data_IF_352182805275
#
_entry.id   IF_352182805275
#
_cell.length_a   1.000
_cell.length_b   1.000
_cell.length_c   1.000
_cell.angle_alpha   90.00
_cell.angle_beta   90.00
_cell.angle_gamma   90.00
#
_symmetry.space_group_name_H-M   'P 1'
#
loop_
_entity.id
_entity.type
_entity.pdbx_description
1 polymer ?
#
# COMPACT_ATOMS: atom_id res chain seq x y z
N UNK A 1 -4.81 19.97 6.53
CA UNK A 1 -6.35 19.57 6.31
C UNK A 1 -7.05 17.77 6.02
N UNK A 2 -7.77 17.70 6.48
CA UNK A 2 -8.33 16.28 6.76
C UNK A 2 -9.42 15.48 5.80
N UNK A 3 -9.77 14.22 5.62
CA UNK A 3 -10.49 13.91 4.53
C UNK A 3 -12.05 14.21 5.07
N UNK A 4 -12.44 14.61 6.25
CA UNK A 4 -13.89 14.82 7.15
C UNK A 4 -13.97 16.10 5.91
N UNK A 5 -13.01 16.87 5.52
CA UNK A 5 -12.97 18.58 4.90
C UNK A 5 -13.98 18.05 3.58
N UNK A 6 -13.94 16.97 3.09
CA UNK A 6 -14.63 16.46 1.85
C UNK A 6 -15.68 16.59 1.76
N UNK A 7 -16.47 17.43 0.91
CA UNK A 7 -17.92 17.26 0.22
C UNK A 7 -18.26 15.67 0.16
N UNK A 8 -19.55 15.47 0.47
CA UNK A 8 -20.26 14.43 -0.01
C UNK A 8 -19.24 13.72 -1.13
N UNK A 9 -19.65 12.56 -1.26
CA UNK A 9 -19.23 11.86 -2.37
C UNK A 9 -20.18 11.64 -3.52
N UNK A 10 -21.97 11.70 -3.26
CA UNK A 10 -22.88 11.93 -4.31
C UNK A 10 -22.50 13.58 -5.02
N UNK A 11 -22.36 14.32 -4.18
CA UNK A 11 -21.87 15.90 -4.90
C UNK A 11 -20.51 15.52 -5.86
N UNK A 12 -19.13 15.05 -5.46
CA UNK A 12 -18.35 15.15 -5.78
C UNK A 12 -18.72 14.18 -7.07
N UNK A 13 -19.13 13.23 -7.15
CA UNK A 13 -19.25 12.34 -8.22
C UNK A 13 -19.93 13.08 -9.59
N UNK A 14 -21.24 13.28 -8.73
CA UNK A 14 -22.10 14.50 -10.03
C UNK A 14 -21.74 15.28 -10.80
N UNK A 15 -20.95 16.31 -9.65
CA UNK A 15 -20.24 17.63 -10.11
C UNK A 15 -19.14 16.87 -11.17
N UNK A 16 -18.67 16.00 -10.78
CA UNK A 16 -17.46 15.75 -11.83
C UNK A 16 -18.12 15.02 -13.04
N UNK A 17 -18.81 14.29 -13.11
CA UNK A 17 -19.49 13.60 -14.31
C UNK A 17 -20.30 14.41 -15.10
N UNK A 18 -20.65 16.13 -14.69
CA UNK A 18 -20.91 17.02 -15.48
C UNK A 18 -20.39 17.47 -16.02
N UNK A 19 -19.32 18.14 -15.42
CA UNK A 19 -18.01 19.08 -16.00
C UNK A 19 -17.14 17.89 -16.78
N UNK A 20 -17.44 17.20 -16.82
CA UNK A 20 -17.08 15.69 -18.26
C UNK A 20 -17.48 15.65 -18.94
N UNK A 21 -19.02 15.49 -19.15
CA UNK A 21 -19.94 15.84 -19.92
C UNK A 21 -20.09 16.89 -20.91
N UNK A 22 -19.58 17.79 -20.11
CA UNK A 22 -20.12 19.68 -20.91
C UNK A 22 -19.17 19.81 -21.37
N UNK A 23 -17.84 19.03 -21.01
CA UNK A 23 -15.92 19.52 -21.96
C UNK A 23 -15.94 20.94 -21.06
N UNK A 24 -15.95 21.14 -20.19
CA UNK A 24 -15.84 21.86 -18.64
C UNK A 24 -14.65 21.85 -17.64
N UNK A 25 -13.73 21.14 -18.14
CA UNK A 25 -12.93 20.61 -17.24
C UNK A 25 -11.62 21.79 -17.10
N UNK A 26 -11.26 21.68 -16.49
CA UNK A 26 -10.05 22.84 -16.78
C UNK A 26 -9.04 22.34 -18.21
N UNK A 27 -8.60 23.56 -18.64
CA UNK A 27 -7.29 23.20 -19.71
C UNK A 27 -6.19 22.32 -19.40
N UNK A 28 -5.95 21.20 -20.30
CA UNK A 28 -5.44 20.26 -20.39
C UNK A 28 -5.62 18.81 -18.94
N UNK A 29 -6.85 18.91 -18.20
CA UNK A 29 -7.23 18.14 -17.97
C UNK A 29 -8.24 16.71 -18.79
N UNK A 30 -7.80 15.91 -17.96
CA UNK A 30 -8.56 14.87 -19.11
C UNK A 30 -9.25 13.88 -17.94
N UNK A 31 -10.52 13.62 -18.54
CA UNK A 31 -11.03 12.83 -17.67
C UNK A 31 -11.78 11.57 -18.19
N UNK A 32 -12.09 10.42 -17.51
CA UNK A 32 -12.38 9.09 -18.18
C UNK A 32 -13.44 8.51 -17.13
N UNK A 33 -15.09 7.87 -17.66
CA UNK A 33 -15.53 7.46 -16.97
C UNK A 33 -15.13 5.81 -17.86
N UNK A 34 -14.82 4.74 -16.69
CA UNK A 34 -14.87 3.33 -16.54
C UNK A 34 -16.65 2.70 -16.34
N UNK A 35 -17.34 2.57 -17.13
CA UNK A 35 -18.86 2.07 -16.99
C UNK A 35 -19.14 1.01 -16.66
N UNK A 36 -18.26 0.19 -16.42
CA UNK A 36 -17.93 -1.44 -15.86
C UNK A 36 -17.58 -1.44 -14.76
N UNK A 37 -16.54 -0.65 -14.10
CA UNK A 37 -16.01 -0.37 -12.76
C UNK A 37 -16.71 0.70 -11.94
N UNK A 38 -17.24 1.60 -12.91
CA UNK A 38 -17.68 2.84 -11.88
C UNK A 38 -16.80 3.52 -11.73
N UNK A 39 -15.94 4.22 -12.39
CA UNK A 39 -14.76 4.80 -11.67
C UNK A 39 -14.73 6.00 -12.71
N UNK A 40 -14.67 7.08 -12.22
CA UNK A 40 -13.95 8.09 -12.73
C UNK A 40 -13.14 8.49 -12.56
N UNK A 41 -11.77 8.72 -13.39
CA UNK A 41 -10.84 9.11 -13.34
C UNK A 41 -10.58 10.57 -13.98
N UNK A 42 -9.18 11.42 -13.26
CA UNK A 42 -8.85 12.82 -13.31
C UNK A 42 -7.62 12.86 -13.43
N UNK A 43 -6.88 13.37 -14.61
CA UNK A 43 -5.48 13.57 -14.97
C UNK A 43 -5.49 15.11 -15.27
N UNK A 44 -4.69 15.66 -14.44
CA UNK A 44 -4.04 16.73 -14.51
C UNK A 44 -2.73 17.65 -14.50
N UNK A 45 -1.89 17.46 -15.30
CA UNK A 45 -0.36 17.70 -14.61
C UNK A 45 0.58 16.68 -14.51
N UNK A 46 1.21 17.07 -13.32
CA UNK A 46 1.92 15.74 -12.66
C UNK A 46 0.41 15.11 -11.36
N UNK A 47 -0.71 15.34 -11.51
CA UNK A 47 -1.45 14.94 -10.46
C UNK A 47 -2.82 14.02 -11.39
N UNK A 48 -3.21 13.14 -10.47
CA UNK A 48 -4.05 12.13 -10.91
C UNK A 48 -4.95 11.82 -9.56
N UNK A 49 -6.52 11.70 -9.87
CA UNK A 49 -7.37 10.78 -9.10
C UNK A 49 -8.08 10.39 -9.47
N UNK A 50 -9.09 8.72 -9.02
CA UNK A 50 -9.82 8.40 -9.34
C UNK A 50 -11.01 8.31 -8.27
N UNK A 51 -12.62 8.29 -8.50
CA UNK A 51 -13.62 8.15 -7.34
C UNK A 51 -14.26 6.72 -8.02
N UNK A 52 -14.40 6.19 -7.04
CA UNK A 52 -15.16 4.71 -7.79
C UNK A 52 -16.85 4.76 -7.07
N UNK A 53 -17.49 4.77 -7.60
CA UNK A 53 -19.09 4.52 -6.81
C UNK A 53 -19.41 3.33 -6.16
N UNK A 54 -19.74 2.48 -4.91
CA UNK A 54 -19.62 1.55 -4.59
C UNK A 54 -21.29 0.97 -4.18
N UNK A 55 -21.78 0.23 -4.30
CA UNK A 55 -23.58 -0.10 -3.86
C UNK A 55 -23.43 0.00 -2.06
N UNK A 56 -24.89 1.12 -1.97
CA UNK A 56 -25.04 1.37 -0.60
C UNK A 56 -24.69 2.47 -0.39
N UNK A 57 -24.68 3.41 -1.05
CA UNK A 57 -24.07 4.87 -0.30
C UNK A 57 -22.50 5.32 0.20
N UNK A 58 -21.56 4.45 -0.62
CA UNK A 58 -20.48 4.24 -0.67
C UNK A 58 -19.84 4.40 -1.97
N UNK A 59 -18.49 5.18 -1.62
CA UNK A 59 -17.33 5.46 -2.47
C UNK A 59 -15.77 5.07 -1.98
N UNK A 60 -14.99 5.36 -2.58
CA UNK A 60 -13.80 5.45 -2.72
C UNK A 60 -12.84 6.41 -3.37
N UNK A 61 -12.44 7.13 -2.52
CA UNK A 61 -11.15 8.20 -3.24
C UNK A 61 -10.27 7.48 -2.95
N UNK A 62 -8.77 7.56 -4.52
CA UNK A 62 -7.53 7.35 -4.49
C UNK A 62 -6.89 8.41 -5.20
N UNK A 63 -5.68 8.72 -5.28
CA UNK A 63 -4.92 9.32 -6.06
C UNK A 63 -3.48 9.55 -6.00
N UNK A 64 -3.11 10.55 -6.76
CA UNK A 64 -1.59 11.56 -6.21
C UNK A 64 -1.84 13.14 -6.73
N UNK A 65 -1.75 13.93 -5.36
CA UNK A 65 -1.52 14.76 -6.05
C UNK A 65 0.05 15.70 -5.80
N UNK A 66 0.69 15.96 -7.15
CA UNK A 66 1.37 16.23 -7.67
C UNK A 66 2.42 17.30 -6.55
N UNK A 67 1.04 18.49 -6.32
CA UNK A 67 1.77 19.35 -5.00
C UNK A 67 1.89 18.90 -3.96
N UNK A 68 1.78 17.75 -3.73
CA UNK A 68 1.74 17.34 -1.94
C UNK A 68 2.79 17.31 -1.97
N UNK A 69 3.49 17.83 -0.27
CA UNK A 69 4.76 18.16 -0.09
C UNK A 69 4.76 16.47 0.90
N UNK A 70 4.11 15.70 1.19
CA UNK A 70 3.90 14.31 1.39
C UNK A 70 3.02 13.46 0.72
N UNK A 71 3.52 12.15 0.78
CA UNK A 71 2.43 11.15 -0.19
C UNK A 71 2.39 9.75 0.89
N UNK A 72 1.96 8.59 0.52
CA UNK A 72 1.90 7.39 1.12
C UNK A 72 3.31 6.23 0.36
N UNK A 73 3.40 7.28 -0.66
CA UNK A 73 4.88 6.53 -1.44
C UNK A 73 5.99 6.87 -0.53
N UNK A 74 5.88 7.94 -0.49
CA UNK A 74 7.71 9.08 0.22
C UNK A 74 7.34 8.15 1.75
N UNK A 75 6.10 7.84 2.33
CA UNK A 75 6.22 7.86 3.39
C UNK A 75 6.24 5.81 3.76
N UNK A 76 5.89 5.48 2.55
CA UNK A 76 6.18 4.07 2.80
C UNK A 76 4.82 3.46 3.66
N UNK A 77 3.58 4.15 3.41
CA UNK A 77 2.67 3.68 4.01
C UNK A 77 1.99 2.72 3.07
N UNK A 78 1.41 2.07 3.89
CA UNK A 78 0.09 0.63 2.92
C UNK A 78 -1.30 1.78 2.67
N UNK A 79 -1.41 2.13 1.80
CA UNK A 79 -2.96 2.48 1.67
C UNK A 79 -4.48 1.98 1.89
N UNK A 80 -4.07 0.87 1.82
CA UNK A 80 -5.34 0.18 2.41
C UNK A 80 -5.55 -0.32 3.85
N UNK A 81 -4.59 -0.25 4.53
CA UNK A 81 -4.27 -0.20 6.14
C UNK A 81 -5.69 0.89 6.95
N UNK A 82 -6.92 -0.34 7.49
CA UNK A 82 -7.55 0.40 8.01
C UNK A 82 -8.98 0.33 7.29
N UNK A 83 -8.94 0.13 5.67
CA UNK A 83 -9.98 0.86 4.92
C UNK A 83 -10.57 -0.28 4.87
N UNK A 84 -12.13 -0.20 5.22
CA UNK A 84 -13.16 -1.16 4.96
C UNK A 84 -12.75 -2.61 4.07
N UNK A 85 -13.31 -3.25 3.86
CA UNK A 85 -13.24 -4.74 3.08
C UNK A 85 -13.64 -4.01 1.48
N UNK A 86 -15.12 -3.38 1.60
CA UNK A 86 -15.64 -2.68 0.33
C UNK A 86 -14.73 -1.73 -0.33
N UNK A 87 -13.91 -1.29 0.39
CA UNK A 87 -13.22 -0.14 0.11
C UNK A 87 -11.98 -0.96 -0.80
N UNK A 88 -11.62 -1.99 -1.19
CA UNK A 88 -10.95 -2.63 -2.08
C UNK A 88 -11.08 -3.47 -3.20
N UNK A 89 -11.74 -3.00 -3.96
CA UNK A 89 -12.00 -3.10 -5.09
C UNK A 89 -11.14 -3.54 -6.23
N UNK A 90 -11.43 -4.36 -7.15
CA UNK A 90 -10.16 -4.92 -8.14
C UNK A 90 -9.59 -3.17 -9.01
N UNK A 91 -10.57 -2.23 -9.05
CA UNK A 91 -9.78 -0.58 -9.50
C UNK A 91 -8.96 -0.31 -8.45
N UNK A 92 -9.58 -0.36 -7.26
CA UNK A 92 -8.09 0.07 -6.31
C UNK A 92 -6.72 -0.46 -6.81
N UNK A 93 -6.77 -1.64 -5.96
CA UNK A 93 -5.94 -2.47 -6.37
C UNK A 93 -5.17 -2.53 -7.72
N UNK A 94 -5.97 -2.45 -8.56
CA UNK A 94 -5.13 -2.34 -10.14
C UNK A 94 -3.87 -1.03 -9.56
N UNK A 95 -4.59 0.10 -9.32
CA UNK A 95 -3.66 1.17 -9.13
C UNK A 95 -2.69 1.13 -8.04
N UNK A 96 -3.36 0.80 -6.72
CA UNK A 96 -2.35 0.36 -5.68
C UNK A 96 -1.33 -0.36 -6.41
N UNK A 97 -1.43 -1.30 -7.06
CA UNK A 97 0.02 -2.17 -7.61
C UNK A 97 0.49 -1.18 -9.16
N UNK A 98 -0.19 -0.77 -9.74
CA UNK A 98 0.47 -0.01 -11.29
C UNK A 98 0.75 1.43 -10.51
N UNK A 99 0.10 2.07 -10.20
CA UNK A 99 0.14 3.79 -10.35
C UNK A 99 0.43 4.24 -8.64
N UNK A 100 0.37 3.33 -7.71
CA UNK A 100 0.60 3.17 -6.26
C UNK A 100 0.05 5.01 -6.14
N UNK A 101 -1.28 5.10 -5.64
CA UNK A 101 -1.81 6.08 -4.82
C UNK A 101 -0.91 6.63 -3.38
N UNK A 102 -0.25 8.03 -3.72
CA UNK A 102 -0.60 9.07 -2.69
C UNK A 102 -1.67 9.42 -1.42
N UNK A 103 -2.37 9.00 -1.90
CA UNK A 103 -3.42 9.17 -0.90
C UNK A 103 -5.08 8.32 -0.92
N UNK A 104 -5.70 7.68 -0.31
CA UNK A 104 -6.72 7.33 -0.07
C UNK A 104 -7.86 6.97 0.68
N UNK A 105 -8.72 7.54 0.59
CA UNK A 105 -10.36 7.58 1.29
C UNK A 105 -11.50 7.08 1.39
N UNK A 106 -11.98 6.75 1.93
CA UNK A 106 -13.48 6.18 1.51
C UNK A 106 -14.53 6.61 2.14
N UNK A 107 -15.80 7.11 1.65
CA UNK A 107 -16.75 7.45 2.00
C UNK A 107 -17.85 6.43 2.94
N UNK A 108 -18.01 6.34 3.95
CA UNK A 108 -19.75 5.41 4.56
C UNK A 108 -20.38 6.48 5.00
N UNK A 109 -21.84 6.40 4.68
CA UNK A 109 -23.02 7.15 5.38
C UNK A 109 -22.60 8.52 5.80
N UNK A 110 -22.19 9.04 6.27
CA UNK A 110 -22.14 10.18 7.56
C UNK A 110 -20.56 11.01 7.16
N UNK A 111 -19.92 10.08 6.09
CA UNK A 111 -18.42 11.14 6.25
C UNK A 111 -17.62 10.27 5.44
N UNK A 112 -16.28 10.97 4.74
CA UNK A 112 -15.00 10.12 4.77
C UNK A 112 -14.14 9.65 5.77
N UNK A 113 -13.40 8.71 5.62
CA UNK A 113 -12.48 8.40 6.27
C UNK A 113 -11.39 8.12 5.71
N UNK A 114 -10.08 7.82 6.20
CA UNK A 114 -8.67 7.31 5.70
C UNK A 114 -7.59 7.35 6.23
N UNK A 115 -6.99 6.33 5.36
CA UNK A 115 -5.75 5.39 6.06
C UNK A 115 -4.41 6.11 5.86
N UNK A 116 -4.02 7.63 5.40
CA UNK A 116 -3.21 8.83 5.07
C UNK A 116 -3.68 9.92 5.45
N UNK A 117 -3.57 9.77 6.65
CA UNK A 117 -3.90 11.17 7.26
C UNK A 117 -3.03 12.16 7.15
N UNK A 118 -3.16 13.53 6.89
CA UNK A 118 -2.17 14.42 6.80
C UNK A 118 -1.85 14.45 5.38
N UNK A 119 -2.75 14.06 4.44
CA UNK A 119 -1.58 13.97 2.81
C UNK A 119 -2.76 14.60 2.15
N UNK A 120 -3.65 14.93 2.03
CA UNK A 120 -4.73 15.50 2.08
C UNK A 120 -4.59 17.06 1.28
N UNK A 121 -3.53 17.68 1.64
CA UNK A 121 -3.24 18.93 1.16
C UNK A 121 -3.32 19.20 -0.30
N UNK A 122 -2.63 18.79 -0.84
CA UNK A 122 -2.18 18.97 -2.29
C UNK A 122 -3.86 18.12 -2.83
N UNK A 123 -4.57 17.58 -2.30
CA UNK A 123 -6.01 16.57 -3.25
C UNK A 123 -7.09 17.56 -2.95
N UNK A 124 -7.18 18.40 -1.76
CA UNK A 124 -8.20 19.47 -2.01
C UNK A 124 -8.37 20.40 -3.00
N UNK A 125 -7.06 21.24 -3.57
CA UNK A 125 -6.84 21.77 -4.91
C UNK A 125 -7.26 20.98 -6.17
N UNK A 126 -6.83 20.26 -5.72
CA UNK A 126 -7.35 19.01 -7.68
C UNK A 126 -8.63 18.35 -7.51
N UNK A 127 -9.60 18.53 -6.34
CA UNK A 127 -10.61 18.50 -6.56
C UNK A 127 -11.94 19.61 -6.85
N UNK A 128 -11.24 21.08 -6.05
CA UNK A 128 -12.28 21.60 -5.85
C UNK A 128 -12.18 22.15 -7.11
N UNK A 129 -11.47 22.16 -8.27
CA UNK A 129 -12.48 22.67 -9.55
C UNK A 129 -13.77 21.65 -10.04
N UNK A 130 -13.62 20.62 -9.71
CA UNK A 130 -14.21 19.17 -9.95
C UNK A 130 -15.90 19.77 -9.58
N UNK A 131 -15.99 20.44 -8.47
CA UNK A 131 -17.12 21.23 -8.09
C UNK A 131 -18.08 22.24 -8.09
N UNK A 132 -17.26 22.47 -9.04
CA UNK A 132 -17.95 23.94 -10.13
C UNK A 132 -19.09 23.34 -11.21
N UNK A 133 -19.63 22.41 -10.98
CA UNK A 133 -20.40 21.76 -12.25
C UNK A 133 -22.01 22.78 -11.59
N UNK A 134 -22.44 23.07 -12.64
CA UNK A 134 -24.06 24.12 -12.34
C UNK A 134 -24.97 23.09 -11.40
N UNK A 135 -25.63 23.56 -10.25
CA UNK A 135 -26.49 22.59 -9.43
C UNK A 135 -27.17 22.11 -9.89
N UNK A 136 -28.11 22.99 -11.08
CA UNK A 136 -29.50 22.03 -11.62
C UNK A 136 -28.79 21.30 -12.94
N UNK A 137 -28.02 21.50 -13.78
CA UNK A 137 -27.68 20.38 -14.19
C UNK A 137 -26.96 19.00 -13.48
N UNK A 138 -26.47 19.09 -11.96
CA UNK A 138 -26.07 17.56 -11.31
C UNK A 138 -27.50 17.40 -10.62
N UNK A 139 -28.51 18.51 -10.17
CA UNK A 139 -29.64 18.01 -10.11
C UNK A 139 -30.37 16.57 -10.75
N UNK A 140 -30.07 17.56 -12.27
CA UNK A 140 -30.95 16.65 -13.36
C UNK A 140 -30.11 15.45 -14.12
N UNK A 141 -28.86 15.85 -13.72
CA UNK A 141 -27.85 14.09 -13.72
C UNK A 141 -28.28 13.16 -13.13
N UNK A 142 -28.45 13.77 -11.64
CA UNK A 142 -28.86 12.97 -10.85
C UNK A 142 -30.02 12.18 -10.43
N UNK A 143 -31.15 13.02 -11.13
CA UNK A 143 -32.44 12.65 -11.47
C UNK A 143 -32.75 11.63 -12.57
N UNK A 144 -31.80 11.33 -13.16
CA UNK A 144 -31.45 10.50 -14.43
C UNK A 144 -32.47 10.89 -15.48
N UNK A 145 -32.51 12.26 -15.98
CA UNK A 145 -33.23 13.62 -16.76
C UNK A 145 -32.37 14.09 -17.92
N UNK A 146 -31.16 13.71 -17.71
CA UNK A 146 -29.97 14.01 -18.63
C UNK A 146 -30.42 12.90 -19.90
N UNK A 147 -30.07 13.58 -20.76
CA UNK A 147 -30.41 12.35 -22.40
C UNK A 147 -29.18 11.93 -22.96
N UNK A 148 -27.93 12.49 -21.94
CA UNK A 148 -26.51 12.07 -22.04
C UNK A 148 -25.80 10.60 -22.12
N UNK A 149 -25.61 10.10 -23.42
CA UNK A 149 -24.78 8.37 -22.36
C UNK A 149 -23.78 8.58 -21.66
N UNK A 150 -23.18 9.42 -21.29
CA UNK A 150 -22.38 9.73 -20.81
C UNK A 150 -22.47 9.47 -19.19
N UNK A 151 -23.55 10.46 -18.99
CA UNK A 151 -24.33 10.47 -17.43
C UNK A 151 -25.42 9.49 -17.27
N UNK A 152 -26.17 8.95 -18.50
CA UNK A 152 -26.39 7.18 -18.11
C UNK A 152 -25.69 6.21 -17.59
N UNK A 153 -24.44 6.56 -18.11
CA UNK A 153 -23.45 5.37 -17.49
C UNK A 153 -22.80 5.26 -16.09
N UNK A 154 -22.67 6.70 -16.19
CA UNK A 154 -22.02 7.18 -14.94
C UNK A 154 -23.51 7.23 -13.53
N UNK A 155 -24.50 7.03 -13.98
CA UNK A 155 -25.68 6.82 -12.64
C UNK A 155 -25.55 5.10 -12.26
N UNK A 156 -24.69 4.39 -12.89
CA UNK A 156 -24.66 3.19 -11.76
C UNK A 156 -23.54 3.30 -10.69
N UNK A 157 -23.43 1.69 -10.11
CA UNK A 157 -22.77 1.73 -9.02
C UNK A 157 -21.98 0.28 -9.17
N UNK A 158 -20.81 0.14 -8.83
CA UNK A 158 -19.99 -0.51 -8.69
C UNK A 158 -20.51 -2.14 -7.31
N UNK A 159 -20.26 -3.16 -7.76
CA UNK A 159 -21.25 -3.90 -6.64
C UNK A 159 -19.65 -4.68 -6.37
N UNK A 160 -19.02 -4.29 -5.43
CA UNK A 160 -18.10 -4.86 -4.68
C UNK A 160 -18.49 -6.02 -4.13
N UNK A 161 -18.09 -6.91 -4.56
CA UNK A 161 -18.28 -8.37 -3.44
C UNK A 161 -17.00 -8.34 -1.95
N UNK A 162 -17.90 -8.45 -1.17
CA UNK A 162 -16.71 -8.52 0.00
C UNK A 162 -15.48 -9.28 -0.32
N UNK A 163 -14.40 -8.84 -0.87
CA UNK A 163 -13.11 -9.01 -1.29
C UNK A 163 -12.11 -8.78 -0.06
N UNK A 164 -12.39 -7.74 1.24
CA UNK A 164 -11.58 -7.20 2.37
C UNK A 164 -11.25 -8.59 2.93
N UNK A 165 -12.94 -9.10 3.71
CA UNK A 165 -12.80 -9.87 5.14
C UNK A 165 -12.25 -11.29 4.07
N UNK A 166 -12.46 -11.90 2.95
CA UNK A 166 -11.84 -12.88 2.08
C UNK A 166 -9.73 -12.36 2.18
N UNK A 167 -9.61 -11.50 2.00
CA UNK A 167 -8.08 -11.24 2.09
C UNK A 167 -7.81 -10.50 3.18
N UNK A 168 -8.30 -10.62 4.38
CA UNK A 168 -7.69 -10.23 5.65
C UNK A 168 -7.98 -11.47 6.35
N UNK A 169 -9.29 -12.94 5.97
CA UNK A 169 -8.90 -13.62 6.41
C UNK A 169 -7.18 -14.57 5.70
N UNK A 170 -7.75 -14.33 4.38
CA UNK A 170 -6.33 -15.12 3.58
C UNK A 170 -5.04 -14.69 4.19
N UNK A 171 -4.65 -13.39 4.24
CA UNK A 171 -3.77 -12.89 4.93
C UNK A 171 -3.44 -13.58 6.77
N UNK A 172 -4.05 -13.32 7.35
CA UNK A 172 -4.55 -14.18 8.68
C UNK A 172 -4.05 -15.28 8.22
N UNK A 173 -4.55 -16.30 7.54
CA UNK A 173 -4.33 -18.04 7.36
C UNK A 173 -2.90 -18.15 6.76
N UNK A 174 -1.86 -16.80 5.78
CA UNK A 174 -0.79 -17.24 5.48
C UNK A 174 0.28 -16.96 6.90
N UNK A 175 -0.39 -15.69 7.24
CA UNK A 175 0.79 -15.73 8.29
C UNK A 175 0.58 -16.79 9.96
N UNK A 176 -0.35 -16.98 9.97
CA UNK A 176 -0.72 -18.22 10.85
C UNK A 176 0.27 -19.24 10.55
N UNK A 177 0.20 -19.62 9.16
CA UNK A 177 0.77 -20.71 8.53
C UNK A 177 1.84 -20.41 8.64
N UNK A 178 3.09 -19.18 7.79
CA UNK A 178 4.23 -19.12 8.40
C UNK A 178 4.66 -19.02 9.72
N UNK A 179 4.22 -18.27 10.73
CA UNK A 179 4.36 -18.84 12.09
C UNK A 179 4.28 -20.22 12.58
N UNK A 180 3.67 -21.10 11.71
CA UNK A 180 4.29 -22.59 12.28
C UNK A 180 4.75 -23.42 11.10
N UNK A 181 5.02 -22.67 10.38
CA UNK A 181 6.28 -22.77 8.70
C UNK A 181 7.60 -23.43 9.91
N UNK A 182 7.99 -24.49 9.34
CA UNK A 182 9.58 -24.41 10.00
C UNK A 182 10.64 -23.58 8.55
N UNK A 183 11.66 -23.60 9.43
CA UNK A 183 12.49 -22.77 8.64
C UNK A 183 13.11 -24.00 7.76
N UNK A 184 13.53 -24.25 6.83
CA UNK A 184 14.34 -24.92 5.90
C UNK A 184 16.03 -24.05 6.27
N UNK A 185 17.05 -25.21 6.19
CA UNK A 185 18.30 -24.46 6.24
C UNK A 185 19.28 -24.75 5.15
N UNK A 186 19.74 -23.22 4.99
CA UNK A 186 20.34 -22.45 3.70
C UNK A 186 21.98 -22.89 3.45
N UNK A 187 22.15 -23.67 4.85
CA UNK A 187 23.68 -23.93 4.88
C UNK A 187 24.61 -22.36 5.39
N UNK A 188 23.89 -21.19 5.40
CA UNK A 188 24.59 -20.00 5.94
C UNK A 188 25.08 -19.59 6.87
N UNK A 189 25.76 -18.90 7.30
CA UNK A 189 26.74 -18.84 8.28
C UNK A 189 25.79 -18.05 9.00
N UNK A 190 25.72 -18.43 10.47
CA UNK A 190 25.00 -17.83 11.96
C UNK A 190 26.03 -16.31 12.14
N UNK A 191 26.84 -16.28 11.69
CA UNK A 191 27.65 -14.89 11.93
C UNK A 191 28.63 -14.34 10.82
N UNK A 192 27.91 -13.48 9.78
CA UNK A 192 28.56 -13.39 8.69
C UNK A 192 29.88 -12.43 9.00
N UNK A 193 30.63 -12.34 8.02
CA UNK A 193 31.81 -11.47 8.15
C UNK A 193 31.79 -10.34 8.17
N UNK A 194 31.09 -9.61 6.98
CA UNK A 194 30.54 -8.42 7.06
C UNK A 194 30.25 -7.39 8.24
N UNK A 195 29.11 -8.44 9.06
CA UNK A 195 28.63 -8.15 10.26
C UNK A 195 29.63 -7.59 11.40
N UNK A 196 30.18 -8.84 11.89
CA UNK A 196 31.54 -8.95 12.62
C UNK A 196 32.48 -7.73 12.44
N UNK A 197 32.69 -7.57 10.91
CA UNK A 197 33.27 -6.11 10.61
C UNK A 197 32.64 -5.16 11.28
N UNK A 198 31.60 -4.86 10.72
CA UNK A 198 30.87 -3.90 10.81
C UNK A 198 30.65 -3.23 12.47
N UNK A 199 30.76 -4.54 13.59
CA UNK A 199 30.92 -3.98 14.92
C UNK A 199 32.49 -3.73 14.99
N UNK A 200 33.33 -4.43 14.45
CA UNK A 200 34.97 -3.72 14.82
C UNK A 200 34.84 -2.19 14.63
N UNK A 201 34.26 -1.68 13.66
CA UNK A 201 34.08 -0.43 13.12
C UNK A 201 33.71 0.13 13.96
N UNK A 202 32.46 0.21 14.24
CA UNK A 202 31.18 0.99 14.66
C UNK A 202 31.40 0.91 16.78
N UNK A 203 31.93 -0.08 17.07
CA UNK A 203 31.70 -0.59 18.23
C UNK A 203 30.82 0.21 19.27
N UNK A 204 29.69 -1.08 19.09
CA UNK A 204 28.65 -0.22 20.17
C UNK A 204 28.68 -0.81 20.95
N UNK A 205 28.45 0.52 22.03
CA UNK A 205 28.51 0.71 23.81
C UNK A 205 27.20 -0.42 24.39
N UNK A 206 26.01 -0.18 24.09
CA UNK A 206 25.21 -0.76 24.07
C UNK A 206 24.49 -1.88 23.66
N UNK A 207 23.53 -2.72 24.00
CA UNK A 207 22.77 -4.28 23.64
C UNK A 207 21.86 -3.22 22.64
N UNK A 208 21.65 -4.08 21.77
CA UNK A 208 20.64 -3.96 21.04
C UNK A 208 19.76 -4.75 20.19
N UNK A 209 18.32 -4.63 19.62
CA UNK A 209 17.99 -5.72 18.47
C UNK A 209 16.91 -4.75 17.35
N UNK A 210 18.04 -5.22 16.04
CA UNK A 210 17.18 -4.41 14.92
C UNK A 210 16.32 -5.39 13.89
N UNK A 211 15.60 -5.02 14.18
CA UNK A 211 14.59 -6.09 12.64
C UNK A 211 14.27 -5.91 12.23
N UNK A 212 14.33 -6.42 10.37
CA UNK A 212 13.61 -5.48 8.76
C UNK A 212 13.35 -6.67 8.55
N UNK A 213 12.28 -6.39 8.16
CA UNK A 213 11.43 -6.99 7.02
C UNK A 213 11.80 -7.21 5.72
N UNK A 214 11.40 -7.78 4.54
CA UNK A 214 11.90 -7.45 2.98
C UNK A 214 10.36 -6.82 2.61
N UNK A 215 10.22 -6.02 2.07
CA UNK A 215 9.06 -5.68 1.29
C UNK A 215 9.70 -5.10 -0.39
N UNK A 216 9.07 -5.75 -1.58
CA UNK A 216 9.93 -6.25 -2.88
C UNK A 216 11.05 -5.93 -2.71
N UNK A 217 11.81 -6.42 -2.42
CA UNK A 217 13.01 -6.08 -2.11
C UNK A 217 13.84 -5.30 -1.58
N UNK A 218 12.77 -4.62 -0.85
CA UNK A 218 13.70 -3.43 -0.06
C UNK A 218 13.18 -3.87 1.52
N UNK A 219 14.26 -3.20 2.29
CA UNK A 219 14.86 -3.47 3.98
C UNK A 219 13.92 -2.41 4.32
N UNK A 220 12.85 -2.81 4.76
CA UNK A 220 11.95 -2.06 5.71
C UNK A 220 12.37 -2.23 7.70
N UNK A 221 12.85 -1.17 8.05
CA UNK A 221 12.64 -1.54 9.65
C UNK A 221 11.48 -1.67 10.29
N UNK A 222 11.37 -2.67 10.90
CA UNK A 222 10.13 -3.08 11.82
C UNK A 222 10.16 -2.65 13.30
N UNK A 223 11.17 -2.87 13.73
CA UNK A 223 12.02 -2.74 15.03
C UNK A 223 13.23 -2.26 15.03
N UNK A 224 13.83 -1.27 16.27
CA UNK A 224 14.85 -0.86 16.39
C UNK A 224 14.63 -0.31 17.99
N UNK A 225 16.05 -1.23 18.49
CA UNK A 225 16.09 -0.62 20.02
C UNK A 225 16.28 1.05 19.46
N UNK A 226 15.89 1.20 20.74
CA UNK A 226 15.82 3.22 20.70
C UNK A 226 16.85 3.91 21.15
N UNK A 227 17.98 3.00 21.63
CA UNK A 227 19.49 2.86 21.83
C UNK A 227 20.41 3.44 20.88
N UNK A 228 19.62 2.80 19.66
CA UNK A 228 20.97 2.71 18.34
C UNK A 228 20.70 4.26 17.61
N UNK A 229 22.03 4.49 17.46
CA UNK A 229 22.14 6.48 16.86
C UNK A 229 21.77 5.80 15.28
N UNK A 230 21.24 6.72 15.01
CA UNK A 230 20.76 6.87 13.54
C UNK A 230 22.04 6.49 12.29
N UNK A 231 23.21 6.78 12.86
CA UNK A 231 24.32 7.24 11.76
C UNK A 231 24.57 5.65 11.78
N UNK A 232 24.34 4.50 13.01
CA UNK A 232 24.73 3.46 13.28
C UNK A 232 23.34 2.16 12.74
N UNK A 233 22.17 3.25 12.91
CA UNK A 233 20.80 1.99 12.12
C UNK A 233 21.48 2.58 10.28
N UNK A 234 21.62 3.43 9.85
CA UNK A 234 22.20 3.63 8.46
C UNK A 234 23.29 2.93 7.81
N UNK A 235 24.12 2.37 8.35
CA UNK A 235 25.14 1.87 8.12
C UNK A 235 25.08 0.27 8.62
N UNK A 236 24.07 0.14 9.42
CA UNK A 236 24.01 -1.48 9.79
C UNK A 236 22.73 -2.09 8.64
N UNK A 237 22.02 -0.86 8.16
CA UNK A 237 21.09 -1.25 7.40
C UNK A 237 21.79 -1.08 5.70
N UNK A 238 22.93 -0.50 5.48
CA UNK A 238 23.46 -0.25 3.97
C UNK A 238 24.23 -2.02 4.10
N UNK A 239 24.78 -2.47 5.47
CA UNK A 239 25.44 -4.02 5.67
C UNK A 239 24.17 -4.96 5.03
N UNK A 240 23.45 -4.66 5.92
CA UNK A 240 21.93 -5.89 5.99
C UNK A 240 21.90 -5.66 4.14
N UNK A 241 21.65 -4.73 3.35
CA UNK A 241 20.66 -4.63 2.07
C UNK A 241 22.38 -5.65 1.78
N UNK A 242 23.52 -5.31 1.41
CA UNK A 242 24.84 -5.90 1.09
C UNK A 242 24.24 -7.66 1.19
N UNK A 243 24.23 -7.77 2.50
CA UNK A 243 23.95 -9.31 2.85
C UNK A 243 22.82 -9.85 2.41
N UNK A 244 21.79 -9.43 2.09
CA UNK A 244 20.86 -9.44 1.78
C UNK A 244 20.72 -10.14 -0.08
N UNK A 245 21.32 -9.53 -0.56
CA UNK A 245 21.71 -9.42 -1.84
C UNK A 245 22.60 -10.70 -2.35
N UNK A 246 23.48 -10.63 -1.26
CA UNK A 246 24.62 -11.85 -1.37
C UNK A 246 24.29 -13.42 -0.89
N UNK A 247 23.46 -13.59 0.00
CA UNK A 247 22.56 -14.36 0.59
C UNK A 247 21.77 -14.60 -0.23
N UNK A 248 21.46 -13.97 -0.98
CA UNK A 248 19.80 -14.48 -2.14
C UNK A 248 20.32 -15.32 -3.14
N UNK A 249 20.17 -16.36 -3.19
CA UNK A 249 20.20 -17.46 -4.10
C UNK A 249 19.40 -17.43 -5.40
N UNK A 250 19.72 -17.78 -6.20
CA UNK A 250 18.71 -18.36 -7.72
C UNK A 250 17.78 -19.12 -7.68
N UNK A 251 17.72 -20.34 -6.63
CA UNK A 251 16.61 -21.03 -6.89
C UNK A 251 15.68 -20.74 -5.25
N UNK A 252 16.55 -20.58 -4.75
CA UNK A 252 15.83 -20.21 -3.16
C UNK A 252 15.73 -18.93 -2.58
N UNK A 253 15.84 -17.76 -3.36
CA UNK A 253 15.56 -16.64 -2.80
C UNK A 253 16.40 -15.55 -1.88
N UNK A 254 15.60 -14.92 -1.43
CA UNK A 254 16.46 -14.13 -0.17
C UNK A 254 15.75 -14.73 0.73
N UNK A 255 16.25 -13.96 2.14
CA UNK A 255 15.36 -13.93 3.53
C UNK A 255 14.36 -12.92 3.57
N UNK A 256 13.21 -12.86 4.17
CA UNK A 256 12.04 -12.44 4.24
C UNK A 256 12.10 -11.25 5.34
N UNK A 257 12.58 -11.87 6.47
CA UNK A 257 13.00 -11.18 7.79
C UNK A 257 14.16 -11.31 8.53
N UNK A 258 14.79 -10.79 9.17
CA UNK A 258 16.30 -10.73 9.70
C UNK A 258 16.18 -10.39 10.92
N UNK A 259 16.84 -10.95 12.38
CA UNK A 259 16.82 -9.89 13.43
C UNK A 259 18.36 -9.80 13.63
N UNK A 260 19.48 -8.53 13.94
CA UNK A 260 20.61 -8.52 14.08
C UNK A 260 20.23 -8.11 15.82
N UNK A 261 21.01 -8.64 16.70
CA UNK A 261 20.83 -9.11 18.10
C UNK A 261 22.72 -8.58 18.34
N UNK A 262 22.96 -7.87 19.31
CA UNK A 262 24.08 -7.54 19.72
C UNK A 262 24.22 -7.38 21.56
N UNK A 263 24.46 -8.33 21.98
CA UNK A 263 24.87 -8.05 23.51
C UNK A 263 25.91 -9.07 23.62
N UNK A 264 26.34 -8.06 24.79
CA UNK A 264 27.54 -9.08 25.58
C UNK A 264 28.68 -8.81 24.84
N UNK A 265 28.96 -7.71 23.79
CA UNK A 265 29.88 -7.84 22.41
C UNK A 265 29.70 -8.69 21.51
N UNK A 266 28.58 -9.78 21.38
CA UNK A 266 28.51 -10.58 20.61
C UNK A 266 27.36 -9.96 19.78
N UNK A 267 27.76 -10.48 18.43
CA UNK A 267 26.79 -9.97 17.36
C UNK A 267 26.08 -11.17 16.62
N UNK A 268 24.92 -11.11 16.19
CA UNK A 268 24.48 -12.56 15.95
C UNK A 268 23.40 -11.47 14.51
N UNK A 269 22.90 -12.69 13.91
CA UNK A 269 22.11 -12.71 12.69
C UNK A 269 20.87 -13.62 12.43
N UNK A 270 20.12 -13.49 12.84
CA UNK A 270 18.85 -14.14 12.62
C UNK A 270 18.33 -14.27 11.32
N UNK A 271 17.83 -15.04 10.36
CA UNK A 271 17.13 -15.22 9.62
C UNK A 271 15.87 -15.99 9.32
N UNK A 272 15.00 -15.50 8.38
CA UNK A 272 13.52 -16.13 8.21
C UNK A 272 13.53 -16.39 6.44
N UNK A 273 13.37 -17.24 6.01
CA UNK A 273 13.00 -17.42 4.51
C UNK A 273 11.79 -17.48 4.40
N UNK A 274 11.40 -18.51 5.14
CA UNK A 274 10.22 -19.19 5.21
C UNK A 274 8.45 -18.79 6.01
N UNK A 275 9.37 -18.06 7.50
CA UNK A 275 8.54 -18.52 8.50
C UNK A 275 8.32 -17.08 9.07
N UNK A 276 7.37 -16.91 10.00
CA UNK A 276 7.37 -15.58 10.30
C UNK A 276 7.70 -15.88 12.04
N UNK A 277 9.07 -16.10 12.50
CA UNK A 277 9.40 -16.77 13.58
C UNK A 277 8.74 -15.81 14.86
N UNK A 278 9.11 -16.39 16.00
CA UNK A 278 8.20 -15.89 17.39
C UNK A 278 8.83 -14.08 17.68
N UNK A 279 10.00 -14.03 17.23
CA UNK A 279 10.59 -13.02 17.59
C UNK A 279 10.27 -11.77 16.89
N UNK A 280 9.65 -11.88 15.73
CA UNK A 280 8.99 -11.28 15.03
C UNK A 280 7.80 -10.53 15.49
N UNK A 281 7.38 -9.38 15.54
CA UNK A 281 6.34 -9.16 16.58
C UNK A 281 5.68 -7.87 15.56
N UNK A 282 6.55 -7.64 13.67
CA UNK A 282 5.55 -6.53 13.50
C UNK A 282 4.36 -7.14 12.56
N UNK A 283 3.74 -6.18 12.20
CA UNK A 283 2.42 -6.66 11.25
C UNK A 283 2.14 -7.98 9.92
N UNK A 284 3.83 -7.94 10.07
CA UNK A 284 4.27 -8.92 9.49
C UNK A 284 4.40 -8.38 7.48
N UNK A 285 4.50 -9.72 6.55
CA UNK A 285 4.74 -8.56 5.14
C UNK A 285 3.05 -8.90 4.30
N UNK A 286 2.59 -8.10 3.45
CA UNK A 286 1.77 -7.85 2.68
C UNK A 286 1.50 -8.82 1.73
N UNK A 287 0.69 -9.46 1.32
CA UNK A 287 0.25 -10.53 0.24
C UNK A 287 0.92 -9.67 -0.98
N UNK A 288 1.39 -8.37 -1.22
CA UNK A 288 1.79 -8.16 -2.40
C UNK A 288 3.32 -8.70 -2.50
N UNK A 289 3.61 -8.18 -1.17
CA UNK A 289 5.16 -8.75 -1.18
C UNK A 289 5.89 -10.00 -0.86
N UNK A 290 4.68 -10.66 -0.05
CA UNK A 290 4.98 -12.31 0.13
C UNK A 290 5.12 -12.82 -1.69
N UNK A 291 3.81 -12.20 -2.30
CA UNK A 291 3.72 -12.62 -3.86
C UNK A 291 4.75 -12.54 -4.67
N UNK A 292 5.40 -11.50 -4.55
CA UNK A 292 7.00 -11.01 -5.51
C UNK A 292 7.52 -11.71 -4.84
N UNK A 293 8.20 -12.12 -3.23
CA UNK A 293 9.08 -12.77 -3.16
C UNK A 293 9.37 -14.35 -3.26
N UNK A 294 8.00 -14.78 -3.05
CA UNK A 294 7.77 -15.97 -3.82
C UNK A 294 7.85 -16.01 -5.43
N UNK A 295 7.50 -15.50 -6.17
CA UNK A 295 8.08 -15.21 -7.63
C UNK A 295 9.57 -15.40 -8.16
N UNK A 296 10.70 -14.74 -6.90
CA UNK A 296 11.39 -15.26 -7.04
C UNK A 296 11.69 -16.50 -6.92
N UNK A 297 11.41 -17.00 -6.40
CA UNK A 297 11.99 -18.56 -6.37
C UNK A 297 11.28 -19.57 -7.02
N UNK A 298 12.42 -20.41 -6.95
CA UNK A 298 11.71 -21.70 -7.96
C UNK A 298 10.42 -22.61 -7.10
N UNK A 299 9.61 -23.60 -7.44
CA UNK A 299 8.76 -24.40 -7.37
C UNK A 299 9.37 -25.34 -5.75
N UNK A 300 10.22 -25.62 -5.59
CA UNK A 300 10.91 -26.59 -4.42
C UNK A 300 11.01 -25.56 -3.12
N UNK A 301 11.58 -25.07 -3.56
CA UNK A 301 11.72 -23.58 -2.59
C UNK A 301 10.80 -22.87 -2.01
N UNK A 302 9.68 -23.09 -2.32
CA UNK A 302 8.35 -22.23 -2.31
C UNK A 302 7.61 -23.30 -0.84
N UNK A 303 7.47 -22.22 0.46
CA UNK A 303 6.85 -22.96 1.46
C UNK A 303 5.46 -23.30 0.98
N UNK A 304 4.62 -24.26 1.59
CA UNK A 304 3.41 -25.03 1.03
C UNK A 304 2.39 -23.34 1.18
N UNK A 305 2.67 -22.90 1.82
CA UNK A 305 1.59 -21.26 2.19
C UNK A 305 1.51 -20.37 0.95
N UNK A 306 2.97 -20.78 0.41
CA UNK A 306 3.20 -19.99 -0.84
C UNK A 306 1.89 -20.16 -1.97
N UNK A 307 0.47 -21.25 -1.99
CA UNK A 307 0.32 -22.13 -2.68
C UNK A 307 -1.05 -21.35 -2.71
N UNK A 308 -1.14 -20.12 -1.88
CA UNK A 308 -2.92 -19.59 -0.71
C UNK A 308 -2.78 -17.89 -1.57
N UNK A 309 -0.99 -17.75 -2.16
CA UNK A 309 -0.96 -16.42 -2.44
C UNK A 309 -1.94 -16.23 -3.93
N UNK A 310 -2.19 -15.17 -4.06
CA UNK A 310 -2.97 -14.88 -5.34
C UNK A 310 -2.09 -14.59 -6.60
N UNK A 311 -2.07 -15.15 -7.79
CA UNK A 311 -1.71 -15.30 -8.86
C UNK A 311 -1.18 -13.88 -9.34
#
# INVERSE_FOLDING_TARGET
MEADDLVSAEDLWWSWAVLTDQDLLPDGARCELDADEHVLSYDYGASWTSLQRIAGGRAVLWGRAGTSVRDAISEHLDVLAGAPDWASSDAVWRSVRETKPGFFAWHSRDGWDTSTPDMFDGVIDLITPLLRADPHLVDAARAGQSDSVFLKDAAGVAYVAAQGPIRHRLRHQIHEQMRATRERDRGLPERPTLLARWVRVVEPVASFTHTVLVDEGRLVVTSSSPWLPEAMRLTLGNILRELHRAEAEEESGAWLAARVRFEHGRIALDRAFDSLPAWYTGKGPTLRALAWEMSQRTDPWRPAWATLLPG
#
